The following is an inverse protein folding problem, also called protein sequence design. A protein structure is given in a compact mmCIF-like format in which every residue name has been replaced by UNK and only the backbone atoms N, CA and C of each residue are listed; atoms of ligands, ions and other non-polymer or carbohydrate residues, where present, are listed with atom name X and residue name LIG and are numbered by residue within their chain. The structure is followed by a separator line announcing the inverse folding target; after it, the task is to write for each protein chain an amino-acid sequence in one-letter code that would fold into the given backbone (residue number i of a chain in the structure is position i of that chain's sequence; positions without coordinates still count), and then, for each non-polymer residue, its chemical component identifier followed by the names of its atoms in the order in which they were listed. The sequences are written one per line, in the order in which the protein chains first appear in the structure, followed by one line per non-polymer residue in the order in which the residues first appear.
data_IF_059169024928
#
_entry.id   IF_059169024928
#
_cell.length_a   1.000
_cell.length_b   1.000
_cell.length_c   1.000
_cell.angle_alpha   90.00
_cell.angle_beta   90.00
_cell.angle_gamma   90.00
#
_symmetry.space_group_name_H-M   'P 1'
#
loop_
_entity.id
_entity.type
_entity.pdbx_description
1 polymer ?
#
# COMPACT_ATOMS: atom_id res chain seq x y z
N UNK A 1 -1.63 -6.33 -8.78
CA UNK A 1 -1.17 -7.22 -7.75
C UNK A 1 -0.09 -6.61 -6.28
N UNK A 2 0.24 -5.57 -6.83
CA UNK A 2 1.50 -5.01 -6.20
C UNK A 2 1.30 -4.43 -4.80
N UNK A 3 0.03 -4.46 -4.38
CA UNK A 3 -0.22 -4.47 -3.10
C UNK A 3 -0.22 -5.51 -1.97
N UNK A 4 -0.34 -6.52 -3.11
CA UNK A 4 -0.31 -7.95 -1.76
C UNK A 4 1.11 -8.69 -2.24
N UNK A 5 2.24 -7.97 -3.14
CA UNK A 5 3.62 -8.08 -3.07
C UNK A 5 4.28 -7.72 -1.94
N UNK A 6 3.22 -6.40 -1.49
CA UNK A 6 4.37 -5.73 0.15
C UNK A 6 4.25 -6.74 1.23
N UNK A 7 3.80 -7.48 0.91
CA UNK A 7 3.56 -8.43 2.18
C UNK A 7 4.55 -9.13 2.52
N UNK A 8 5.31 -10.02 1.71
CA UNK A 8 6.58 -11.15 1.49
C UNK A 8 7.67 -9.81 1.61
N UNK A 9 7.63 -8.95 1.24
CA UNK A 9 9.11 -8.01 0.85
C UNK A 9 9.06 -7.60 2.21
N UNK A 10 7.86 -7.06 3.17
CA UNK A 10 7.48 -6.90 4.23
C UNK A 10 8.67 -7.70 5.24
N UNK A 11 8.09 -8.27 5.41
CA UNK A 11 8.96 -9.66 6.21
C UNK A 11 9.73 -9.89 5.87
N UNK A 12 10.30 -10.05 4.72
CA UNK A 12 12.04 -10.32 4.31
C UNK A 12 12.73 -8.94 4.97
N UNK A 13 12.07 -7.58 4.97
CA UNK A 13 12.70 -6.52 5.88
C UNK A 13 12.95 -6.38 7.37
N UNK A 14 11.94 -7.05 7.81
CA UNK A 14 11.65 -7.48 8.79
C UNK A 14 12.50 -8.13 9.58
N UNK A 15 12.81 -9.40 8.42
CA UNK A 15 13.84 -10.92 9.44
C UNK A 15 15.04 -10.61 9.01
N UNK A 16 15.58 -9.57 7.86
CA UNK A 16 16.90 -9.60 7.37
C UNK A 16 17.66 -8.17 8.61
N UNK A 17 16.69 -7.05 8.78
CA UNK A 17 17.00 -5.42 8.91
C UNK A 17 16.83 -5.48 10.90
N UNK A 18 15.35 -6.44 11.35
CA UNK A 18 15.27 -6.21 12.39
C UNK A 18 15.22 -7.72 13.40
N UNK A 19 15.86 -8.42 12.86
CA UNK A 19 15.79 -9.43 13.21
C UNK A 19 14.74 -10.53 14.02
N UNK A 20 13.53 -10.35 13.65
CA UNK A 20 12.26 -11.02 14.03
C UNK A 20 12.41 -12.03 13.03
N UNK A 21 12.73 -13.36 13.91
CA UNK A 21 12.99 -14.58 12.68
C UNK A 21 11.18 -14.99 12.70
N UNK A 22 10.72 -15.34 11.21
CA UNK A 22 9.04 -15.54 11.13
C UNK A 22 8.71 -17.03 11.49
N UNK A 23 7.71 -17.11 11.92
CA UNK A 23 7.51 -18.11 12.39
C UNK A 23 6.85 -19.35 10.91
N UNK A 24 7.24 -20.94 11.07
CA UNK A 24 7.08 -21.74 10.44
C UNK A 24 5.94 -21.72 9.05
N UNK A 25 5.06 -21.29 10.39
CA UNK A 25 3.39 -21.26 9.97
C UNK A 25 3.10 -19.59 8.96
N UNK A 26 3.85 -18.68 8.95
CA UNK A 26 4.29 -17.45 8.58
C UNK A 26 4.67 -17.57 7.21
N UNK A 27 5.88 -18.36 7.09
CA UNK A 27 6.67 -18.63 6.49
C UNK A 27 5.61 -19.26 4.87
N UNK A 28 4.65 -20.26 5.51
CA UNK A 28 3.88 -21.10 4.33
C UNK A 28 2.89 -20.08 3.91
N UNK A 29 2.01 -19.41 4.92
CA UNK A 29 1.57 -18.74 4.14
C UNK A 29 1.90 -17.66 3.19
N UNK A 30 3.13 -17.23 3.35
CA UNK A 30 3.98 -16.06 2.61
C UNK A 30 4.38 -17.35 1.16
N UNK A 31 4.44 -18.29 1.06
CA UNK A 31 4.79 -19.31 0.22
C UNK A 31 3.94 -19.89 -0.29
N UNK A 32 2.64 -19.86 0.07
CA UNK A 32 0.89 -19.49 -1.22
C UNK A 32 0.85 -18.51 -1.63
N UNK A 33 1.10 -17.22 -0.82
CA UNK A 33 0.89 -15.91 -1.62
C UNK A 33 1.66 -15.72 -2.85
N UNK A 34 2.63 -15.86 -2.67
CA UNK A 34 3.86 -15.76 -3.80
C UNK A 34 3.63 -16.53 -4.57
N UNK A 35 2.98 -18.57 -4.87
CA UNK A 35 2.63 -18.88 -5.96
C UNK A 35 1.59 -18.39 -6.25
N UNK A 36 0.23 -17.90 -5.39
CA UNK A 36 -0.53 -17.21 -6.17
C UNK A 36 -0.23 -16.12 -7.04
N UNK A 37 0.40 -14.93 -6.36
CA UNK A 37 1.17 -13.85 -7.49
C UNK A 37 1.49 -14.70 -8.24
N UNK A 38 2.87 -15.23 -8.47
CA UNK A 38 3.31 -15.65 -9.56
C UNK A 38 2.33 -16.88 -10.49
N UNK A 39 1.54 -16.84 -10.22
CA UNK A 39 0.69 -17.99 -11.65
C UNK A 39 -0.41 -17.03 -11.94
N UNK A 40 -0.81 -15.96 -11.16
CA UNK A 40 -1.36 -14.71 -11.64
C UNK A 40 -0.32 -14.00 -12.79
N UNK A 41 0.56 -13.57 -12.77
CA UNK A 41 1.80 -13.07 -13.34
C UNK A 41 2.28 -13.78 -14.47
N UNK A 42 2.44 -15.40 -14.23
CA UNK A 42 2.69 -16.44 -15.24
C UNK A 42 1.54 -16.09 -16.39
N UNK A 43 0.48 -16.13 -15.82
CA UNK A 43 -1.16 -16.31 -17.01
C UNK A 43 -1.22 -14.79 -17.33
N UNK A 44 -0.51 -13.50 -17.09
CA UNK A 44 -0.68 -12.22 -17.89
C UNK A 44 0.45 -12.29 -18.51
N UNK A 45 -0.03 -12.22 -20.40
CA UNK A 45 0.26 -12.41 -21.66
C UNK A 45 0.87 -10.49 -21.85
N UNK A 46 0.63 -9.81 -20.94
CA UNK A 46 0.71 -8.69 -21.11
C UNK A 46 1.86 -7.72 -19.96
N UNK A 47 2.15 -8.69 -18.76
CA UNK A 47 3.03 -8.66 -17.89
C UNK A 47 4.82 -9.17 -18.42
N UNK A 48 4.13 -9.89 -19.19
CA UNK A 48 5.25 -10.80 -19.69
C UNK A 48 5.81 -9.71 -21.41
N UNK A 49 5.18 -8.89 -21.60
CA UNK A 49 5.41 -8.44 -22.70
C UNK A 49 6.37 -6.96 -22.51
N UNK A 50 5.62 -6.56 -21.17
CA UNK A 50 6.79 -4.89 -20.86
C UNK A 50 7.93 -5.50 -19.39
N UNK A 51 8.94 -5.59 -19.62
CA UNK A 51 10.01 -5.79 -18.83
C UNK A 51 9.98 -4.71 -18.33
N UNK A 52 10.52 -3.63 -18.47
CA UNK A 52 10.24 -2.13 -18.23
C UNK A 52 9.45 -1.81 -16.81
N UNK A 53 7.97 -2.32 -17.48
CA UNK A 53 7.10 -2.20 -16.44
C UNK A 53 7.15 -3.06 -15.30
N UNK A 54 8.02 -4.47 -15.66
CA UNK A 54 7.67 -5.17 -14.11
C UNK A 54 9.58 -4.26 -13.22
N UNK A 55 10.13 -3.98 -14.25
CA UNK A 55 11.14 -3.41 -13.31
C UNK A 55 10.89 -2.27 -12.25
N UNK A 56 9.74 -1.46 -12.98
CA UNK A 56 9.49 -0.70 -11.84
C UNK A 56 8.29 -0.86 -11.03
N UNK A 57 7.45 -1.70 -10.72
CA UNK A 57 6.97 -2.26 -10.17
C UNK A 57 7.03 -3.45 -9.12
N UNK A 58 8.55 -3.74 -9.42
CA UNK A 58 9.41 -4.31 -8.76
C UNK A 58 10.05 -3.34 -7.67
N UNK A 59 10.39 -2.08 -8.18
CA UNK A 59 10.81 -0.59 -7.40
C UNK A 59 10.27 0.19 -6.48
N UNK A 60 8.65 0.29 -7.16
CA UNK A 60 7.23 0.47 -6.36
C UNK A 60 6.84 -0.03 -5.03
N UNK A 61 7.18 -1.58 -5.24
CA UNK A 61 7.01 -2.39 -4.34
C UNK A 61 7.41 -2.29 -3.21
N UNK A 62 9.22 -2.31 -3.26
CA UNK A 62 9.97 -2.32 -2.16
C UNK A 62 9.83 -0.55 -1.91
N UNK A 63 9.91 0.28 -2.88
CA UNK A 63 9.85 1.66 -1.68
C UNK A 63 8.55 1.94 -1.39
N UNK A 64 7.46 1.00 -1.73
CA UNK A 64 6.64 1.26 -0.66
C UNK A 64 6.59 0.41 0.57
N UNK A 65 7.15 -0.56 0.22
CA UNK A 65 7.13 -1.46 1.66
C UNK A 65 8.51 -0.56 2.64
N UNK A 66 9.78 -0.08 2.28
CA UNK A 66 9.96 0.82 2.80
C UNK A 66 9.67 1.92 3.64
N UNK A 67 8.57 2.63 2.88
CA UNK A 67 7.61 4.08 3.12
C UNK A 67 6.92 3.15 4.42
N UNK A 68 5.95 2.09 4.43
CA UNK A 68 5.31 1.61 5.25
C UNK A 68 6.47 1.15 6.52
N UNK A 69 7.73 0.85 6.75
CA UNK A 69 8.39 0.60 7.42
C UNK A 69 8.76 2.04 8.39
N UNK A 70 9.21 2.91 7.70
CA UNK A 70 8.71 3.66 8.17
C UNK A 70 8.42 4.90 9.19
N UNK A 71 7.12 4.40 8.50
CA UNK A 71 6.04 5.66 9.10
C UNK A 71 5.52 5.10 10.09
N UNK A 72 5.42 3.45 10.43
CA UNK A 72 4.90 2.56 11.53
C UNK A 72 6.02 3.03 12.87
N UNK A 73 7.60 2.88 12.56
CA UNK A 73 8.40 3.07 13.03
C UNK A 73 8.10 4.73 13.59
N UNK A 74 7.68 5.62 13.06
CA UNK A 74 7.40 7.27 13.33
C UNK A 74 6.26 7.07 14.09
N UNK A 75 5.38 6.99 13.59
CA UNK A 75 3.89 6.66 14.44
C UNK A 75 4.47 6.29 15.69
N UNK A 76 5.61 4.80 16.02
CA UNK A 76 5.48 4.82 17.57
C UNK A 76 6.33 5.91 17.98
N UNK A 77 7.65 6.51 17.64
CA UNK A 77 8.46 7.27 18.16
C UNK A 77 8.31 8.22 18.57
N UNK A 78 7.02 9.15 17.88
CA UNK A 78 6.54 10.45 17.76
C UNK A 78 5.37 10.13 18.35
N UNK A 79 4.49 9.00 18.83
CA UNK A 79 3.29 8.99 19.44
C UNK A 79 2.30 9.54 18.37
N UNK A 80 2.40 9.25 17.51
CA UNK A 80 1.40 9.91 16.39
C UNK A 80 0.42 9.22 15.70
N UNK A 81 -0.85 9.52 16.03
CA UNK A 81 -2.05 9.05 15.13
C UNK A 81 -1.29 9.03 13.28
N UNK A 82 -2.00 7.77 12.25
CA UNK A 82 -1.58 7.76 11.09
C UNK A 82 -1.99 9.18 10.35
N UNK A 83 -2.98 9.89 10.54
CA UNK A 83 -3.43 11.14 10.28
C UNK A 83 -3.08 12.53 10.55
N UNK A 84 -2.36 12.68 12.01
CA UNK A 84 -1.44 13.08 12.25
C UNK A 84 0.12 13.38 11.37
N UNK A 85 0.63 12.01 11.18
CA UNK A 85 1.82 11.71 10.57
C UNK A 85 1.30 11.90 8.74
N UNK A 86 0.65 11.75 8.45
CA UNK A 86 0.29 12.22 7.20
C UNK A 86 0.23 13.88 6.81
N UNK A 87 -0.65 14.60 7.68
CA UNK A 87 -0.27 15.75 8.02
C UNK A 87 0.61 16.44 7.86
N UNK A 88 1.70 15.98 8.37
CA UNK A 88 2.99 16.30 8.67
C UNK A 88 3.92 15.71 7.10
N UNK A 89 3.46 14.76 6.35
CA UNK A 89 3.89 14.36 5.47
C UNK A 89 3.38 14.92 4.11
N UNK A 90 2.21 15.65 3.89
CA UNK A 90 1.81 15.69 2.74
C UNK A 90 2.12 16.86 2.07
N UNK A 91 2.73 18.13 3.51
CA UNK A 91 2.83 19.43 2.54
C UNK A 91 4.69 19.09 1.86
N UNK A 92 5.18 18.42 2.22
CA UNK A 92 6.84 17.72 1.90
C UNK A 92 6.28 16.72 0.62
N UNK A 93 5.30 15.89 0.55
CA UNK A 93 4.80 15.13 -0.51
C UNK A 93 4.85 16.09 -1.90
N UNK A 94 4.02 17.31 -1.45
CA UNK A 94 3.40 18.10 -2.61
C UNK A 94 4.00 18.96 -2.59
N UNK A 95 5.51 19.51 -2.21
CA UNK A 95 6.24 19.87 -2.53
C UNK A 95 7.53 19.26 -3.42
N UNK A 96 7.59 17.89 -3.37
CA UNK A 96 8.17 16.99 -3.91
C UNK A 96 7.83 16.34 -5.15
N UNK A 97 6.51 16.44 -4.88
CA UNK A 97 5.85 16.50 -6.57
C UNK A 97 5.86 17.52 -7.12
N UNK A 98 5.62 19.11 -6.76
CA UNK A 98 6.07 19.69 -7.44
C UNK A 98 7.14 19.64 -8.14
N UNK A 99 8.21 19.76 -7.17
CA UNK A 99 9.24 19.58 -8.28
C UNK A 99 9.95 18.52 -8.99
N UNK A 100 9.16 17.44 -8.61
CA UNK A 100 9.02 15.96 -9.94
C UNK A 100 8.89 16.04 -11.20
N UNK A 101 7.29 16.65 -11.23
CA UNK A 101 6.60 17.17 -12.49
C UNK A 101 7.58 17.72 -13.83
N UNK A 102 7.85 18.86 -13.18
CA UNK A 102 9.22 19.39 -14.29
C UNK A 102 10.10 18.43 -15.01
N UNK A 103 10.67 17.88 -13.90
CA UNK A 103 11.71 16.29 -14.52
C UNK A 103 11.01 15.10 -15.44
N UNK A 104 9.99 15.03 -14.56
CA UNK A 104 9.13 13.44 -15.07
C UNK A 104 8.10 13.53 -16.00
N UNK A 105 7.25 14.78 -16.09
CA UNK A 105 5.89 14.84 -17.08
C UNK A 105 6.95 16.02 -17.81
N UNK A 106 6.11 15.33 -19.38
CA UNK A 106 6.32 16.29 -20.34
C UNK A 106 5.96 17.54 -20.23
N UNK A 107 6.18 18.38 -19.71
CA UNK A 107 5.53 19.94 -19.51
C UNK A 107 5.11 20.91 -20.58
N UNK A 108 5.92 20.74 -21.53
CA UNK A 108 5.87 21.82 -22.83
C UNK A 108 6.87 22.97 -22.47
N UNK A 109 7.66 23.16 -22.14
CA UNK A 109 8.58 24.77 -21.92
C UNK A 109 9.09 25.15 -23.04
N UNK A 110 9.04 24.23 -24.10
CA UNK A 110 9.71 24.70 -25.87
C UNK A 110 8.70 25.09 -26.94
N UNK A 111 7.25 24.69 -26.08
CA UNK A 111 5.97 24.72 -27.02
C UNK A 111 5.18 24.23 -26.63
N UNK A 112 3.33 24.89 -26.98
CA UNK A 112 2.41 24.06 -26.64
C UNK A 112 2.19 23.03 -27.49
N UNK A 113 2.54 22.22 -27.60
CA UNK A 113 1.91 20.90 -28.53
C UNK A 113 0.96 19.75 -27.47
N UNK A 114 0.25 19.24 -28.45
CA UNK A 114 -1.16 18.07 -27.93
C UNK A 114 -0.20 17.20 -27.27
N UNK A 115 -0.67 17.44 -25.87
CA UNK A 115 0.16 15.96 -25.15
C UNK A 115 1.04 16.64 -23.96
N UNK A 116 1.37 17.61 -23.95
CA UNK A 116 2.14 18.56 -22.73
C UNK A 116 1.12 19.29 -21.98
N UNK A 117 1.60 19.20 -20.55
CA UNK A 117 0.91 19.66 -19.55
C UNK A 117 0.32 20.97 -20.05
N UNK A 118 1.14 21.90 -20.53
CA UNK A 118 1.13 23.34 -20.90
C UNK A 118 0.09 23.49 -21.84
N UNK A 119 0.03 22.20 -22.89
CA UNK A 119 -0.66 22.47 -23.94
C UNK A 119 -2.02 21.95 -23.85
N UNK A 120 -2.18 21.14 -22.65
CA UNK A 120 -3.64 20.56 -22.22
C UNK A 120 -4.68 21.57 -22.39
N UNK A 121 -6.13 21.74 -23.27
CA UNK A 121 -7.09 22.76 -22.75
C UNK A 121 -8.09 22.30 -21.26
N UNK A 122 -7.59 23.04 -20.24
CA UNK A 122 -8.61 22.96 -19.24
C UNK A 122 -9.54 23.57 -19.08
N UNK A 123 -10.65 22.59 -19.75
CA UNK A 123 -11.82 22.40 -20.01
C UNK A 123 -12.99 22.67 -18.44
N UNK A 124 -13.80 22.87 -18.83
CA UNK A 124 -14.72 23.22 -17.48
C UNK A 124 -14.59 21.84 -16.87
N UNK A 125 -15.64 20.19 -18.06
CA UNK A 125 -15.59 19.15 -17.64
C UNK A 125 -14.48 18.42 -17.03
N UNK A 126 -13.21 18.75 -17.20
CA UNK A 126 -11.80 17.83 -17.10
C UNK A 126 -11.46 18.78 -15.67
N UNK A 127 -11.55 19.97 -15.04
CA UNK A 127 -11.56 19.96 -13.86
C UNK A 127 -12.37 19.83 -12.96
N UNK A 128 -13.90 19.91 -13.29
CA UNK A 128 -14.63 19.12 -12.54
C UNK A 128 -14.55 17.68 -12.06
N UNK A 129 -14.02 16.64 -13.15
CA UNK A 129 -13.53 15.59 -12.93
C UNK A 129 -12.45 15.47 -12.23
N UNK A 130 -11.33 16.19 -11.83
CA UNK A 130 -10.19 16.25 -11.16
C UNK A 130 -10.59 17.11 -9.58
N UNK A 131 -11.34 17.67 -9.80
CA UNK A 131 -11.86 18.09 -8.42
C UNK A 131 -12.83 17.18 -8.03
N UNK A 132 -13.56 16.44 -8.42
CA UNK A 132 -14.75 15.48 -7.57
C UNK A 132 -13.60 14.11 -7.52
N UNK A 133 -12.75 13.65 -8.17
CA UNK A 133 -11.63 12.69 -8.08
C UNK A 133 -10.57 12.66 -6.90
N UNK A 134 -10.22 14.16 -6.68
CA UNK A 134 -9.45 14.33 -5.63
C UNK A 134 -10.51 14.26 -4.09
N UNK A 135 -11.57 15.23 -4.31
CA UNK A 135 -12.56 15.19 -3.16
C UNK A 135 -12.70 13.39 -2.60
N UNK A 136 -12.92 12.44 -4.09
CA UNK A 136 -13.45 11.27 -3.34
C UNK A 136 -12.30 10.20 -2.75
N UNK A 137 -10.99 11.14 -2.99
CA UNK A 137 -9.53 10.14 -2.98
C UNK A 137 -9.02 10.96 -1.25
N UNK A 138 -9.90 12.24 -1.13
CA UNK A 138 -9.86 12.30 0.65
C UNK A 138 -10.35 11.77 1.62
N UNK A 139 -11.74 11.67 0.57
CA UNK A 139 -13.20 10.93 1.46
C UNK A 139 -12.33 9.21 2.19
N UNK A 140 -12.23 8.82 0.83
CA UNK A 140 -11.25 7.23 1.11
C UNK A 140 -10.52 7.25 2.11
N UNK A 141 -9.40 8.49 1.95
CA UNK A 141 -7.99 8.73 3.08
C UNK A 141 -8.63 8.89 3.99
N UNK A 142 -9.68 9.48 4.46
CA UNK A 142 -10.31 9.96 6.26
C UNK A 142 -11.29 8.93 6.35
N UNK A 143 -11.91 8.36 5.29
CA UNK A 143 -12.80 7.31 5.73
C UNK A 143 -11.79 5.83 6.89
N UNK A 144 -10.32 5.63 6.01
CA UNK A 144 -9.38 4.78 5.90
C UNK A 144 -9.00 5.02 7.69
N UNK A 145 -8.82 6.51 7.80
CA UNK A 145 -8.00 6.99 9.42
C UNK A 145 -8.98 6.74 10.41
N UNK A 146 -10.24 7.41 9.78
CA UNK A 146 -11.28 6.90 11.21
C UNK A 146 -11.84 4.94 11.36
N UNK A 147 -11.45 4.38 9.98
CA UNK A 147 -11.66 3.13 10.63
C UNK A 147 -10.71 2.79 11.30
N UNK A 148 -9.46 2.56 10.49
CA UNK A 148 -8.36 2.73 11.68
C UNK A 148 -8.11 2.98 13.20
N UNK A 149 -8.81 4.03 13.56
CA UNK A 149 -8.85 4.86 14.43
C UNK A 149 -10.07 4.27 15.40
N UNK A 150 -10.83 3.57 15.11
CA UNK A 150 -12.25 3.02 15.30
C UNK A 150 -11.99 1.17 15.40
N UNK A 151 -11.34 1.07 14.91
CA UNK A 151 -10.94 -0.24 14.75
C UNK A 151 -9.68 -0.84 15.43
N UNK A 152 -8.96 -2.13 14.91
CA UNK A 152 -7.78 -2.36 15.54
C UNK A 152 -6.93 -2.44 14.28
N UNK A 153 -5.85 -2.15 14.18
CA UNK A 153 -4.91 -2.36 12.67
C UNK A 153 -4.86 -3.45 12.19
N UNK A 154 -5.38 -4.27 12.61
CA UNK A 154 -5.69 -6.06 12.63
C UNK A 154 -6.80 -5.79 11.78
N UNK A 155 -7.62 -5.30 11.90
CA UNK A 155 -9.27 -5.40 11.42
C UNK A 155 -9.03 -4.88 10.11
N UNK A 156 -8.44 -3.53 10.02
CA UNK A 156 -8.36 -2.75 8.98
C UNK A 156 -7.40 -3.54 7.78
N UNK A 157 -6.32 -4.72 8.61
CA UNK A 157 -5.55 -5.29 7.32
C UNK A 157 -6.34 -6.67 6.75
N UNK A 158 -7.59 -7.12 7.09
CA UNK A 158 -8.75 -8.09 6.75
C UNK A 158 -9.76 -7.12 5.91
N UNK A 159 -10.06 -5.98 6.18
CA UNK A 159 -10.71 -4.60 5.40
C UNK A 159 -9.78 -4.58 3.96
N UNK A 160 -8.79 -3.93 3.91
CA UNK A 160 -7.74 -3.78 2.73
C UNK A 160 -8.14 -4.90 1.91
N UNK A 161 -7.31 -6.34 2.56
CA UNK A 161 -7.90 -7.42 1.11
C UNK A 161 -9.14 -7.67 0.77
N UNK A 162 -10.26 -7.12 1.55
CA UNK A 162 -11.46 -7.43 0.66
C UNK A 162 -11.65 -6.14 -0.36
N UNK A 163 -11.06 -5.13 -0.11
CA UNK A 163 -10.97 -3.84 -0.76
C UNK A 163 -10.27 -4.32 -2.04
N UNK A 164 -9.33 -4.49 -1.74
CA UNK A 164 -8.59 -5.65 -3.28
C UNK A 164 -9.50 -6.65 -3.86
N UNK A 165 -9.82 -7.42 -3.84
CA UNK A 165 -11.03 -8.49 -4.25
C UNK A 165 -11.90 -7.63 -5.04
N UNK A 166 -12.69 -6.53 -3.96
CA UNK A 166 -13.36 -6.13 -4.86
C UNK A 166 -13.20 -5.20 -6.06
N UNK A 167 -12.03 -4.56 -5.72
CA UNK A 167 -11.53 -3.85 -7.01
C UNK A 167 -11.26 -4.79 -8.12
N UNK A 168 -10.41 -5.43 -8.31
CA UNK A 168 -10.18 -6.64 -9.18
C UNK A 168 -11.86 -7.28 -9.47
N UNK A 169 -12.60 -7.79 -8.64
CA UNK A 169 -14.19 -8.68 -9.31
C UNK A 169 -14.70 -7.36 -10.00
N UNK A 170 -14.43 -6.08 -9.59
CA UNK A 170 -15.06 -4.77 -10.80
C UNK A 170 -14.50 -4.66 -11.88
N UNK A 171 -13.01 -4.78 -11.25
CA UNK A 171 -12.37 -4.51 -13.24
C UNK A 171 -13.15 -5.39 -13.91
N UNK A 172 -12.99 -6.90 -13.52
CA UNK A 172 -13.87 -7.69 -14.65
C UNK A 172 -15.07 -7.63 -14.72
N UNK A 173 -15.68 -7.54 -14.41
CA UNK A 173 -17.34 -7.05 -14.30
C UNK A 173 -17.63 -5.65 -15.36
N UNK A 174 -16.75 -4.62 -14.66
CA UNK A 174 -16.88 -3.56 -15.68
C UNK A 174 -16.03 -3.16 -16.96
N UNK A 175 -15.20 -3.97 -17.09
CA UNK A 175 -14.02 -3.80 -18.06
C UNK A 175 -14.15 -5.32 -19.43
N UNK A 176 -14.87 -6.31 -18.44
CA UNK A 176 -14.85 -7.32 -19.23
C UNK A 176 -14.28 -7.88 -19.37
N UNK A 177 -12.95 -7.87 -18.50
CA UNK A 177 -11.24 -8.29 -18.66
C UNK A 177 -11.40 -9.95 -18.38
N UNK A 178 -11.09 -10.80 -19.92
CA UNK A 178 -11.09 -12.16 -19.69
C UNK A 178 -10.37 -12.83 -18.54
N UNK A 179 -10.69 -13.02 -17.07
CA UNK A 179 -10.38 -13.42 -16.33
C UNK A 179 -10.63 -15.49 -16.62
N UNK A 180 -9.37 -16.04 -17.54
CA UNK A 180 -9.39 -17.28 -17.76
C UNK A 180 -8.93 -17.69 -16.50
N UNK A 181 -9.54 -18.99 -16.20
CA UNK A 181 -9.92 -20.31 -14.85
C UNK A 181 -8.24 -19.99 -14.05
N UNK A 182 -7.06 -19.62 -14.27
CA UNK A 182 -5.75 -20.00 -14.10
C UNK A 182 -5.56 -18.50 -13.53
N UNK A 183 -5.96 -17.49 -13.70
CA UNK A 183 -5.71 -16.22 -13.74
C UNK A 183 -6.36 -16.28 -11.73
N UNK A 184 -7.94 -16.51 -11.96
CA UNK A 184 -8.52 -16.47 -10.74
C UNK A 184 -8.61 -17.77 -10.31
N UNK A 185 -7.73 -18.87 -10.10
CA UNK A 185 -7.07 -19.54 -9.29
C UNK A 185 -6.14 -19.12 -8.78
N UNK A 186 -5.19 -18.45 -9.38
CA UNK A 186 -3.55 -17.24 -9.14
C UNK A 186 -4.20 -16.73 -8.05
N UNK A 187 -5.39 -15.46 -8.42
CA UNK A 187 -5.93 -14.72 -7.56
C UNK A 187 -6.73 -15.15 -6.01
N UNK A 188 -6.89 -16.57 -6.34
CA UNK A 188 -7.71 -17.36 -5.16
C UNK A 188 -6.50 -18.10 -4.27
N UNK A 189 -5.43 -18.29 -4.65
CA UNK A 189 -4.33 -18.24 -3.94
C UNK A 189 -3.63 -17.60 -3.23
N UNK A 190 -3.77 -16.31 -4.17
CA UNK A 190 -2.73 -15.14 -3.54
C UNK A 190 -3.67 -14.43 -1.89
N UNK A 191 -5.20 -14.37 -2.34
CA UNK A 191 -6.00 -14.30 -1.51
C UNK A 191 -6.09 -14.82 -0.24
N UNK A 192 -5.94 -16.71 -0.14
CA UNK A 192 -6.06 -17.10 0.73
C UNK A 192 -4.90 -17.39 1.16
N UNK A 193 -3.06 -16.74 0.49
CA UNK A 193 -2.37 -17.12 1.89
C UNK A 193 -2.02 -15.46 2.15
N UNK A 194 -2.83 -14.63 1.35
CA UNK A 194 -2.62 -13.27 2.69
C UNK A 194 -3.95 -13.67 4.14
N UNK A 195 -4.75 -13.80 3.35
CA UNK A 195 -5.93 -14.01 4.39
C UNK A 195 -4.87 -14.70 5.61
N UNK A 196 -4.36 -16.23 5.25
CA UNK A 196 -4.05 -16.84 6.29
C UNK A 196 -2.73 -16.30 6.98
N UNK A 197 -2.02 -15.75 6.29
CA UNK A 197 -0.97 -14.63 7.16
C UNK A 197 -1.78 -13.86 7.92
N UNK A 198 -2.38 -13.21 7.44
CA UNK A 198 -3.13 -12.46 8.29
C UNK A 198 -3.43 -12.64 10.06
N UNK A 199 -4.20 -13.78 9.16
CA UNK A 199 -4.94 -14.99 10.80
C UNK A 199 -3.63 -14.66 11.90
N UNK A 200 -2.63 -15.65 11.14
CA UNK A 200 -1.18 -16.01 12.40
C UNK A 200 -0.91 -14.97 12.69
N UNK A 201 -0.83 -13.60 11.97
CA UNK A 201 -0.28 -12.68 12.59
C UNK A 201 -1.76 -11.60 13.29
N UNK A 202 -3.31 -12.10 13.76
CA UNK A 202 -3.81 -11.50 14.57
C UNK A 202 -3.41 -12.63 15.82
N UNK A 203 -3.46 -13.90 15.59
CA UNK A 203 -3.23 -15.23 16.73
C UNK A 203 -1.85 -14.46 17.64
N UNK A 204 -0.70 -14.37 16.85
CA UNK A 204 0.49 -13.90 17.14
C UNK A 204 -0.10 -12.64 18.63
N UNK A 205 -0.48 -11.19 17.84
CA UNK A 205 -0.63 -10.19 18.41
C UNK A 205 -2.00 -10.58 19.73
N UNK A 206 -2.53 -11.49 19.61
CA UNK A 206 -3.56 -11.77 20.64
C UNK A 206 -3.17 -12.79 21.94
N UNK A 207 -2.00 -13.24 21.67
CA UNK A 207 -1.12 -14.07 22.40
C UNK A 207 0.21 -13.10 22.98
N UNK A 208 0.52 -11.98 23.09
CA UNK A 208 1.55 -11.05 23.63
C UNK A 208 0.95 -10.75 24.36
N UNK A 209 1.45 -10.42 25.73
CA UNK A 209 1.30 -9.80 27.14
C UNK A 209 1.31 -8.10 26.68
N UNK A 210 0.63 -7.81 27.68
CA UNK A 210 0.46 -6.38 27.52
C UNK A 210 1.18 -5.77 27.48
N UNK A 211 1.64 -4.78 26.97
CA UNK A 211 2.93 -3.78 27.01
C UNK A 211 2.71 -3.25 28.55
N UNK A 212 4.12 -3.02 29.14
CA UNK A 212 4.62 -2.90 30.47
C UNK A 212 4.00 -1.35 30.83
N UNK A 213 3.31 -1.12 31.88
CA UNK A 213 2.73 0.32 32.37
C UNK A 213 4.40 0.93 31.81
N UNK A 214 3.65 2.31 31.27
CA UNK A 214 4.62 3.32 31.27
C UNK A 214 5.64 3.54 32.08
N UNK A 215 6.52 3.50 32.01
CA UNK A 215 7.74 3.93 33.62
C UNK A 215 6.95 5.44 33.81
N UNK A 216 6.85 5.32 35.32
CA UNK A 216 6.37 6.32 36.12
C UNK A 216 7.65 7.09 36.40
N UNK A 217 7.65 8.34 35.73
CA UNK A 217 8.57 9.26 35.75
C UNK A 217 8.59 9.70 37.31
N UNK A 218 9.21 9.20 38.11
CA UNK A 218 9.75 9.71 39.14
C UNK A 218 10.72 10.59 39.81
N UNK A 219 10.05 11.42 40.47
CA UNK A 219 10.69 12.41 40.26
C UNK A 219 12.34 12.91 40.32
N UNK A 220 13.17 13.72 39.38
CA UNK A 220 14.33 14.38 39.94
C UNK A 220 13.77 15.95 40.91
N UNK A 221 13.47 16.14 41.58
CA UNK A 221 13.70 17.46 41.90
C UNK A 221 15.67 17.92 42.50
N UNK A 222 15.57 18.92 42.11
CA UNK A 222 16.89 19.73 42.45
C UNK A 222 16.17 21.23 42.89
N UNK A 223 15.96 21.51 44.08
CA UNK A 223 16.67 21.62 45.13
C UNK A 223 18.00 23.12 45.14
#
# INVERSE_FOLDING_TARGET
MSKLAITPVLVAIEWVFYSKPASGRVLASIAVLMAGITLCTLTDTQVASNPAGMVVAIAAVLVTALYQVWAGTKQKELGLNGMQLLQQVSPLSVALLAALIPLVEPVGWGGRELGTILGYEFSLPSLTWIVVSSALGLVVTLSTFLFIGATSSLTYNVVGHLKTVLIVGAGVAVFGEEMGLRKLLGLAAAMGGIVWYSAIKMEEARAAPPPPPPAATEGKGKG
#
